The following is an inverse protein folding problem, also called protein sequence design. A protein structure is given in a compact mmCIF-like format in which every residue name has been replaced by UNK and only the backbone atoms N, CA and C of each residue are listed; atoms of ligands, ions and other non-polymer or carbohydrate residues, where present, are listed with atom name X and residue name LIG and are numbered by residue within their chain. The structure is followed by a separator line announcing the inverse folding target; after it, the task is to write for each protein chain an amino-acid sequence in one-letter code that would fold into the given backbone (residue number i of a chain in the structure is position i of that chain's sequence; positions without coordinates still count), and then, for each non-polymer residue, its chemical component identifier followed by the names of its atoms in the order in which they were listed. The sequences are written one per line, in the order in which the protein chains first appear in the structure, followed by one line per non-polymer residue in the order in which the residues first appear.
data_IF_318103738862
#
_entry.id   IF_318103738862
#
_cell.length_a   1.000
_cell.length_b   1.000
_cell.length_c   1.000
_cell.angle_alpha   90.00
_cell.angle_beta   90.00
_cell.angle_gamma   90.00
#
_symmetry.space_group_name_H-M   'P 1'
#
loop_
_entity.id
_entity.type
_entity.pdbx_description
1 polymer ?
#
# COMPACT_ATOMS: atom_id res chain seq x y z
N UNK A 1 56.41 -32.81 -20.37
CA UNK A 1 55.35 -32.63 -19.43
C UNK A 1 55.76 -31.48 -18.03
N UNK A 2 55.37 -30.25 -18.35
CA UNK A 2 55.79 -28.95 -17.71
C UNK A 2 54.70 -29.34 -16.14
N UNK A 3 55.42 -29.64 -15.21
CA UNK A 3 54.41 -29.65 -13.73
C UNK A 3 53.61 -28.31 -13.86
N UNK A 4 52.50 -27.86 -13.29
CA UNK A 4 52.05 -26.46 -12.88
C UNK A 4 52.77 -26.25 -11.67
N UNK A 5 53.21 -24.98 -11.79
CA UNK A 5 53.32 -23.99 -10.80
C UNK A 5 52.44 -23.93 -9.77
N UNK A 6 53.25 -24.56 -8.15
CA UNK A 6 52.22 -24.72 -7.15
C UNK A 6 51.52 -23.83 -6.80
N UNK A 7 52.28 -22.12 -7.27
CA UNK A 7 51.78 -21.08 -7.06
C UNK A 7 50.44 -20.57 -7.83
N UNK A 8 50.76 -21.51 -9.12
CA UNK A 8 49.11 -21.96 -9.92
C UNK A 8 48.12 -22.25 -9.15
N UNK A 9 48.28 -23.66 -8.67
CA UNK A 9 47.26 -24.08 -7.83
C UNK A 9 46.98 -23.78 -6.92
N UNK A 10 47.63 -23.15 -6.03
CA UNK A 10 46.98 -22.31 -4.51
C UNK A 10 46.39 -21.11 -5.24
N UNK A 11 47.01 -20.40 -6.20
CA UNK A 11 46.05 -19.13 -6.97
C UNK A 11 44.82 -19.29 -6.68
N UNK A 12 44.67 -20.60 -7.63
CA UNK A 12 43.00 -21.74 -8.25
C UNK A 12 42.49 -21.89 -7.06
N UNK A 13 43.03 -22.58 -5.95
CA UNK A 13 42.25 -22.54 -4.70
C UNK A 13 42.10 -21.73 -4.37
N UNK A 14 42.62 -20.40 -3.71
CA UNK A 14 42.28 -19.15 -3.53
C UNK A 14 41.05 -18.37 -4.11
N UNK A 15 40.85 -18.23 -5.49
CA UNK A 15 39.69 -18.14 -6.22
C UNK A 15 38.71 -19.08 -6.65
N UNK A 16 38.74 -20.34 -6.34
CA UNK A 16 37.41 -21.33 -5.82
C UNK A 16 37.29 -21.43 -4.61
N UNK A 17 38.08 -20.94 -3.30
CA UNK A 17 37.31 -20.70 -1.67
C UNK A 17 36.65 -18.93 -2.00
N UNK A 18 37.13 -18.57 -2.71
CA UNK A 18 36.35 -17.05 -2.23
C UNK A 18 34.79 -17.07 -3.67
N UNK A 19 34.99 -17.86 -4.40
CA UNK A 19 33.99 -18.20 -5.42
C UNK A 19 32.76 -18.91 -4.57
N UNK A 20 33.31 -20.11 -3.81
CA UNK A 20 32.53 -20.80 -2.62
C UNK A 20 32.21 -20.51 -1.48
N UNK A 21 32.75 -18.94 -0.97
CA UNK A 21 32.43 -18.43 0.23
C UNK A 21 31.56 -17.32 0.19
N UNK A 22 30.97 -17.23 -1.51
CA UNK A 22 29.79 -15.98 -1.93
C UNK A 22 28.63 -17.09 -2.14
N UNK A 23 28.92 -17.96 -0.94
CA UNK A 23 27.37 -19.19 -1.33
C UNK A 23 26.81 -18.87 0.29
N UNK A 24 27.05 -18.25 0.88
CA UNK A 24 26.37 -17.92 2.16
C UNK A 24 24.64 -16.64 1.97
N UNK A 25 24.11 -17.64 1.10
CA UNK A 25 22.85 -16.95 1.30
C UNK A 25 21.68 -17.59 0.04
N UNK A 26 20.44 -18.48 0.44
CA UNK A 26 19.94 -18.63 -0.79
C UNK A 26 19.06 -17.93 -1.83
N UNK A 27 19.09 -16.79 -1.52
CA UNK A 27 18.53 -15.86 -1.97
C UNK A 27 19.04 -14.68 -2.98
N UNK A 28 20.40 -13.75 -2.80
CA UNK A 28 20.73 -13.07 -2.20
C UNK A 28 21.41 -11.85 -3.75
N UNK A 29 21.44 -12.55 -5.20
CA UNK A 29 22.40 -12.18 -6.35
C UNK A 29 21.86 -12.48 -7.27
N UNK A 30 20.77 -13.16 -7.98
CA UNK A 30 20.19 -13.26 -9.16
C UNK A 30 18.29 -13.67 -8.90
N UNK A 31 18.50 -13.63 -7.93
CA UNK A 31 16.31 -13.17 -7.67
C UNK A 31 15.60 -11.99 -7.93
N UNK A 32 15.12 -11.61 -9.00
CA UNK A 32 14.36 -11.11 -9.29
C UNK A 32 13.35 -10.33 -7.84
N UNK A 33 13.44 -9.46 -7.80
CA UNK A 33 12.91 -8.46 -6.50
C UNK A 33 11.08 -8.05 -7.24
N UNK A 34 10.42 -8.44 -6.15
CA UNK A 34 8.88 -7.66 -6.42
C UNK A 34 8.96 -6.23 -6.92
N UNK A 35 8.24 -6.24 -8.37
CA UNK A 35 8.29 -4.76 -8.80
C UNK A 35 6.49 -4.62 -8.75
N UNK A 36 5.84 -4.22 -7.40
CA UNK A 36 4.66 -3.59 -7.10
C UNK A 36 4.46 -2.21 -7.71
N UNK A 37 2.92 -1.78 -7.56
CA UNK A 37 2.38 -0.50 -7.97
C UNK A 37 0.86 -0.70 -7.27
N UNK A 38 0.84 0.42 -7.18
CA UNK A 38 -0.65 0.91 -6.89
C UNK A 38 -1.06 1.18 -8.51
N UNK A 39 -2.36 0.06 -8.64
CA UNK A 39 -3.09 -0.01 -9.44
C UNK A 39 -4.52 1.18 -9.76
N UNK A 40 -4.89 1.32 -8.50
CA UNK A 40 -6.36 2.31 -8.30
C UNK A 40 -6.16 2.88 -6.43
N UNK A 41 -6.85 3.58 -6.46
CA UNK A 41 -7.21 4.56 -5.50
C UNK A 41 -8.75 4.55 -5.62
N UNK A 42 -9.60 4.18 -4.57
CA UNK A 42 -11.16 4.60 -4.75
C UNK A 42 -11.18 4.83 -2.77
N UNK A 43 -12.00 6.01 -2.38
CA UNK A 43 -12.45 6.55 -3.85
C UNK A 43 -11.47 8.14 -4.50
N UNK A 44 -11.43 8.12 -5.11
CA UNK A 44 -10.27 9.78 -5.66
C UNK A 44 -10.39 10.61 -4.75
N UNK A 45 -11.46 10.98 -3.89
CA UNK A 45 -11.63 12.03 -2.58
C UNK A 45 -11.87 11.50 -1.99
N UNK A 46 -11.44 11.93 -0.42
CA UNK A 46 -12.77 11.41 0.80
C UNK A 46 -12.98 12.59 0.80
N UNK A 47 -14.47 12.82 1.11
CA UNK A 47 -15.59 13.78 1.91
C UNK A 47 -16.16 12.74 2.85
N UNK A 48 -16.42 13.25 4.03
CA UNK A 48 -17.38 12.68 4.68
C UNK A 48 -18.76 13.30 4.61
N UNK A 49 -19.50 12.28 4.66
CA UNK A 49 -21.08 12.48 4.60
C UNK A 49 -21.81 12.58 6.06
N UNK A 50 -22.75 13.03 6.14
CA UNK A 50 -23.86 13.26 7.30
C UNK A 50 -25.07 12.28 7.14
N UNK A 51 -25.37 11.32 7.59
CA UNK A 51 -26.60 10.62 7.35
C UNK A 51 -27.78 10.92 8.71
N UNK A 52 -28.74 11.41 7.63
CA UNK A 52 -29.84 11.47 9.01
C UNK A 52 -30.51 10.60 9.34
N UNK A 53 -30.59 10.42 10.72
CA UNK A 53 -31.72 8.44 10.91
C UNK A 53 -33.12 9.24 10.95
N UNK A 54 -33.79 8.32 9.80
CA UNK A 54 -34.93 8.22 9.58
C UNK A 54 -36.02 7.59 10.63
N UNK A 55 -35.51 7.09 11.84
CA UNK A 55 -36.09 6.63 12.46
C UNK A 55 -36.65 7.77 13.53
N UNK A 56 -37.98 8.02 13.51
CA UNK A 56 -39.14 9.01 14.25
C UNK A 56 -39.18 8.90 15.54
N UNK A 57 -37.77 8.54 16.59
CA UNK A 57 -37.55 8.76 17.76
C UNK A 57 -36.34 10.08 17.70
N UNK A 58 -37.37 11.52 18.47
CA UNK A 58 -36.53 12.03 19.27
C UNK A 58 -35.05 12.16 19.91
N UNK A 59 -34.17 12.01 19.17
CA UNK A 59 -33.07 12.74 19.62
C UNK A 59 -32.06 13.13 18.33
N UNK A 60 -31.98 14.52 18.16
CA UNK A 60 -31.47 14.80 16.33
C UNK A 60 -29.69 14.38 17.16
N UNK A 61 -29.40 12.98 17.20
CA UNK A 61 -27.89 12.68 16.80
C UNK A 61 -27.91 12.43 14.89
N UNK A 62 -26.76 13.70 14.76
CA UNK A 62 -26.13 13.17 13.24
C UNK A 62 -24.86 12.22 13.54
N UNK A 63 -25.34 11.30 12.43
CA UNK A 63 -24.18 10.32 12.49
C UNK A 63 -23.35 10.93 11.24
N UNK A 64 -21.85 10.72 11.29
CA UNK A 64 -21.18 11.29 10.29
C UNK A 64 -20.41 9.86 9.51
N UNK A 65 -20.92 9.58 8.42
CA UNK A 65 -20.21 8.50 7.73
C UNK A 65 -19.14 8.90 6.89
N UNK A 66 -17.64 7.91 7.26
CA UNK A 66 -16.18 8.09 6.77
C UNK A 66 -16.35 7.10 5.70
N UNK A 67 -16.15 7.25 4.49
CA UNK A 67 -15.56 6.61 3.50
C UNK A 67 -14.50 6.02 3.66
N UNK A 68 -14.54 4.48 4.05
CA UNK A 68 -13.25 4.08 3.69
C UNK A 68 -12.26 3.81 2.11
N UNK A 69 -10.73 4.23 2.58
CA UNK A 69 -10.49 3.92 1.14
C UNK A 69 -9.47 2.61 0.73
N UNK A 70 -10.21 2.35 -0.61
CA UNK A 70 -9.54 1.14 -1.04
C UNK A 70 -8.46 1.23 -1.78
N UNK A 71 -7.10 0.56 -1.64
CA UNK A 71 -6.31 0.65 -2.65
C UNK A 71 -5.86 -0.87 -2.99
N UNK A 72 -5.85 -0.40 -4.16
CA UNK A 72 -5.41 -2.06 -5.18
C UNK A 72 -4.00 -1.34 -5.51
N UNK A 73 -3.54 -3.12 -5.60
CA UNK A 73 -2.12 -3.07 -5.93
C UNK A 73 -1.90 -4.10 -7.27
N UNK A 74 -0.86 -4.03 -8.08
CA UNK A 74 -0.62 -5.11 -8.93
C UNK A 74 0.85 -5.33 -8.83
N UNK A 75 1.39 -6.48 -9.58
CA UNK A 75 3.01 -6.78 -9.66
C UNK A 75 3.30 -6.75 -11.23
N UNK A 76 4.02 -6.43 -11.58
CA UNK A 76 4.56 -5.51 -13.32
C UNK A 76 5.35 -7.31 -13.85
N UNK A 77 6.13 -8.18 -12.68
CA UNK A 77 7.12 -8.51 -12.93
C UNK A 77 6.84 -10.06 -12.69
N UNK A 78 6.12 -11.09 -12.45
CA UNK A 78 5.75 -11.95 -11.73
C UNK A 78 5.67 -12.65 -10.44
N UNK A 79 6.33 -11.49 -9.48
CA UNK A 79 6.66 -12.41 -8.36
C UNK A 79 6.01 -11.47 -6.99
N UNK A 80 5.60 -12.45 -6.47
CA UNK A 80 4.24 -11.95 -5.37
C UNK A 80 4.94 -11.10 -4.19
N UNK A 81 4.26 -10.98 -3.47
CA UNK A 81 4.75 -9.79 -2.31
C UNK A 81 4.09 -9.98 -1.12
N UNK A 82 4.08 -9.46 0.28
CA UNK A 82 3.71 -9.64 1.47
C UNK A 82 3.70 -7.95 1.83
N UNK A 83 1.99 -7.42 2.23
CA UNK A 83 2.54 -5.80 2.43
C UNK A 83 2.04 -6.32 3.69
N UNK A 84 3.19 -5.60 4.63
CA UNK A 84 2.49 -5.93 6.06
C UNK A 84 2.65 -4.47 7.22
N UNK A 85 2.60 -3.54 6.29
CA UNK A 85 2.86 -2.42 7.45
C UNK A 85 2.33 -1.12 6.64
N UNK A 86 1.41 -0.40 6.55
CA UNK A 86 1.40 0.69 6.43
C UNK A 86 1.57 2.17 7.28
N UNK A 87 2.69 3.40 6.38
CA UNK A 87 2.09 4.71 7.79
C UNK A 87 0.99 5.36 6.43
N UNK A 88 0.18 6.21 7.11
CA UNK A 88 -0.44 7.35 6.69
C UNK A 88 0.17 9.17 7.21
N UNK A 89 0.58 9.46 6.38
CA UNK A 89 1.28 11.17 6.54
C UNK A 89 0.20 12.39 6.03
N UNK A 90 0.10 13.08 6.77
CA UNK A 90 -0.89 14.05 6.49
C UNK A 90 -0.16 14.98 6.03
N UNK A 91 -0.33 15.92 4.89
CA UNK A 91 0.15 17.14 4.52
C UNK A 91 -0.68 18.07 4.19
N UNK A 92 -0.24 19.49 3.78
CA UNK A 92 -1.03 20.20 3.24
C UNK A 92 -1.09 20.55 1.87
N UNK A 93 -1.49 21.44 1.52
CA UNK A 93 -1.38 21.66 -0.46
C UNK A 93 0.18 21.86 -0.52
N UNK A 94 0.67 22.83 -0.06
CA UNK A 94 1.83 22.74 0.08
C UNK A 94 3.54 22.04 0.29
N UNK A 95 2.58 20.82 0.94
CA UNK A 95 3.80 19.82 1.30
C UNK A 95 4.07 20.05 2.87
N UNK A 96 3.53 20.53 3.65
CA UNK A 96 4.06 20.79 4.92
C UNK A 96 2.99 19.96 5.81
N UNK A 97 3.77 18.71 6.82
CA UNK A 97 3.29 17.89 7.75
C UNK A 97 2.17 19.30 8.48
N UNK A 98 0.78 18.51 8.62
CA UNK A 98 -0.58 18.87 8.76
C UNK A 98 -0.04 18.98 10.85
N UNK A 99 -0.22 19.48 11.45
CA UNK A 99 0.22 19.95 12.81
C UNK A 99 1.29 18.60 13.32
N UNK A 100 2.19 19.29 12.72
CA UNK A 100 3.76 18.58 13.43
C UNK A 100 3.26 16.87 12.81
N UNK A 101 2.73 16.17 12.18
CA UNK A 101 2.75 14.69 12.18
C UNK A 101 1.84 14.23 13.27
N UNK A 102 1.16 15.16 14.04
CA UNK A 102 0.30 14.55 15.44
C UNK A 102 -0.53 13.89 14.78
N UNK A 103 -0.84 13.80 13.59
CA UNK A 103 -2.09 13.04 12.75
C UNK A 103 -1.99 11.95 12.31
N UNK A 104 -0.16 11.87 12.23
CA UNK A 104 -0.28 11.00 11.54
C UNK A 104 0.04 9.32 12.14
N UNK A 105 -0.33 8.30 11.43
CA UNK A 105 -0.90 6.94 11.73
C UNK A 105 -0.40 5.80 10.72
N UNK A 106 -0.11 4.93 11.79
CA UNK A 106 0.39 3.26 11.10
C UNK A 106 0.00 2.38 11.91
N UNK A 107 -0.49 1.61 10.86
CA UNK A 107 -0.90 0.45 11.24
C UNK A 107 0.03 -1.10 10.81
N UNK A 108 -0.47 -2.15 11.27
CA UNK A 108 -0.21 -3.40 10.55
C UNK A 108 -1.15 -3.66 9.58
N UNK A 109 -0.82 -4.18 7.93
CA UNK A 109 -1.54 -4.89 7.10
C UNK A 109 -1.53 -6.59 6.73
N UNK A 110 -2.00 -7.36 6.52
CA UNK A 110 -1.27 -8.67 6.13
C UNK A 110 -2.04 -8.54 4.73
N UNK A 111 -1.37 -7.99 3.69
CA UNK A 111 -1.68 -8.40 2.50
C UNK A 111 -0.73 -9.20 1.54
N UNK A 112 -1.41 -10.22 0.99
CA UNK A 112 -0.46 -11.04 -0.26
C UNK A 112 -1.27 -10.40 -1.46
N UNK A 113 0.07 -9.77 -2.02
CA UNK A 113 -0.30 -9.57 -3.64
C UNK A 113 0.28 -10.31 -4.85
N UNK A 114 -0.79 -11.08 -4.80
CA UNK A 114 -0.33 -12.03 -5.96
C UNK A 114 0.22 -11.83 -7.19
N UNK A 115 1.34 -12.13 -7.46
CA UNK A 115 1.36 -11.99 -9.03
C UNK A 115 1.20 -12.64 -10.08
N UNK A 116 0.32 -12.23 -11.56
CA UNK A 116 -0.24 -12.66 -12.40
C UNK A 116 0.61 -13.73 -12.87
N UNK A 117 -0.25 -14.99 -13.43
CA UNK A 117 0.60 -16.59 -13.83
C UNK A 117 1.10 -16.17 -15.14
N UNK A 118 1.96 -16.44 -15.10
CA UNK A 118 2.88 -16.20 -16.43
C UNK A 118 3.36 -17.19 -17.95
N UNK A 119 1.88 -17.09 -18.24
CA UNK A 119 2.10 -18.26 -19.25
C UNK A 119 2.89 -18.40 -19.89
N UNK A 120 4.14 -19.06 -20.01
CA UNK A 120 4.92 -18.94 -20.65
C UNK A 120 4.87 -20.18 -21.66
N UNK A 121 3.60 -19.95 -22.49
CA UNK A 121 3.89 -21.19 -23.20
C UNK A 121 2.21 -21.45 -23.92
N UNK A 122 2.43 -21.21 -25.19
CA UNK A 122 1.28 -21.88 -26.20
C UNK A 122 -0.07 -21.18 -26.33
N UNK A 123 -0.18 -20.11 -27.76
CA UNK A 123 -1.61 -20.17 -28.21
C UNK A 123 -2.12 -21.44 -28.45
N UNK A 124 -3.17 -22.37 -27.78
CA UNK A 124 -4.24 -23.11 -28.31
C UNK A 124 -5.44 -23.41 -27.27
N UNK A 125 -6.75 -22.93 -27.41
CA UNK A 125 -7.59 -22.91 -26.70
C UNK A 125 -7.83 -24.70 -26.17
N UNK A 126 -8.78 -23.72 -25.06
CA UNK A 126 -9.76 -24.55 -24.35
C UNK A 126 -10.18 -24.54 -23.10
N UNK A 127 -10.69 -23.67 -22.64
CA UNK A 127 -12.30 -23.96 -21.80
C UNK A 127 -11.46 -24.28 -20.23
N UNK A 128 -12.24 -23.04 -19.31
CA UNK A 128 -12.65 -23.04 -18.04
C UNK A 128 -11.85 -23.48 -17.12
N UNK A 129 -11.05 -22.95 -16.20
CA UNK A 129 -10.74 -23.44 -14.82
C UNK A 129 -11.06 -22.17 -13.69
N UNK A 130 -12.46 -21.82 -14.04
CA UNK A 130 -12.79 -20.74 -12.47
C UNK A 130 -12.28 -21.35 -11.05
N UNK A 131 -11.10 -21.83 -10.38
CA UNK A 131 -10.91 -22.27 -9.24
C UNK A 131 -9.46 -21.94 -9.03
N UNK A 132 -9.66 -20.40 -8.43
CA UNK A 132 -9.15 -19.92 -7.49
C UNK A 132 -9.11 -19.10 -6.78
N UNK A 133 -9.66 -18.83 -5.62
CA UNK A 133 -10.29 -17.85 -4.56
C UNK A 133 -9.27 -16.77 -5.39
N UNK A 134 -9.46 -15.71 -6.42
CA UNK A 134 -8.76 -14.53 -6.32
C UNK A 134 -8.83 -13.42 -5.67
N UNK A 135 -7.85 -13.91 -4.38
CA UNK A 135 -7.23 -12.84 -3.41
C UNK A 135 -7.42 -11.68 -3.82
N UNK A 136 -8.30 -10.63 -3.74
CA UNK A 136 -8.35 -9.72 -4.47
C UNK A 136 -7.03 -8.73 -4.02
N UNK A 137 -6.29 -8.36 -4.74
CA UNK A 137 -4.82 -7.31 -4.24
C UNK A 137 -5.53 -6.10 -3.82
N UNK A 138 -6.33 -5.65 -2.82
CA UNK A 138 -6.84 -4.75 -2.36
C UNK A 138 -6.80 -4.93 -0.94
N UNK A 139 -6.36 -3.85 -0.20
CA UNK A 139 -6.78 -3.61 1.08
C UNK A 139 -7.89 -2.39 1.06
N UNK A 140 -8.52 -2.68 2.35
CA UNK A 140 -9.09 -1.08 2.63
C UNK A 140 -8.63 -0.57 4.08
N UNK A 141 -8.64 0.45 4.01
CA UNK A 141 -8.00 1.33 4.93
C UNK A 141 -9.15 2.46 5.21
N UNK A 142 -8.99 2.82 7.27
CA UNK A 142 -9.57 3.77 7.64
C UNK A 142 -8.60 5.21 7.26
N UNK A 143 -8.84 5.60 6.94
CA UNK A 143 -8.26 6.87 6.84
C UNK A 143 -9.00 8.44 7.71
N UNK A 144 -7.72 8.67 8.38
CA UNK A 144 -8.74 9.93 9.25
C UNK A 144 -8.71 11.50 8.31
N UNK A 145 -10.18 11.98 8.78
CA UNK A 145 -10.36 12.61 8.60
C UNK A 145 -10.29 14.33 9.27
N UNK A 146 -9.36 15.14 8.76
CA UNK A 146 -9.31 16.13 9.84
C UNK A 146 -10.48 17.01 10.20
N UNK A 147 -11.83 17.19 9.23
CA UNK A 147 -13.07 17.52 9.03
C UNK A 147 -13.34 17.23 10.03
N UNK A 148 -13.52 15.95 10.17
CA UNK A 148 -14.07 15.07 11.99
C UNK A 148 -13.86 15.44 12.92
N UNK A 149 -12.24 15.52 12.91
CA UNK A 149 -12.03 15.95 14.17
C UNK A 149 -12.15 17.56 14.74
N UNK A 150 -12.42 17.93 13.22
CA UNK A 150 -13.08 19.72 13.55
C UNK A 150 -14.36 19.86 14.18
N UNK A 151 -15.11 19.07 13.52
CA UNK A 151 -16.24 18.77 13.60
C UNK A 151 -16.65 18.19 15.27
N UNK A 152 -15.82 17.31 15.37
CA UNK A 152 -16.58 16.61 16.81
C UNK A 152 -15.62 17.93 18.06
N UNK A 153 -14.89 18.46 17.48
CA UNK A 153 -14.35 19.30 18.98
C UNK A 153 -15.19 20.60 18.69
N UNK A 154 -15.71 20.97 17.37
CA UNK A 154 -16.15 22.46 17.88
C UNK A 154 -17.11 22.27 17.78
N UNK A 155 -17.64 21.45 17.88
CA UNK A 155 -19.31 21.26 17.67
C UNK A 155 -20.53 21.82 16.63
N UNK A 156 -20.02 22.53 15.35
CA UNK A 156 -20.69 22.90 14.13
C UNK A 156 -20.56 22.13 12.92
N UNK A 157 -21.82 21.90 12.75
CA UNK A 157 -22.14 20.94 11.35
C UNK A 157 -21.94 21.75 10.27
N UNK A 158 -22.43 23.08 10.64
CA UNK A 158 -21.92 24.04 9.12
C UNK A 158 -20.07 24.69 9.06
N UNK A 159 -19.18 24.11 8.70
CA UNK A 159 -18.05 25.00 8.71
C UNK A 159 -18.33 25.33 6.86
N UNK A 160 -18.44 26.20 6.81
CA UNK A 160 -17.75 27.08 6.27
C UNK A 160 -16.44 27.53 5.79
N UNK A 161 -15.39 27.01 6.91
CA UNK A 161 -14.36 27.34 7.41
C UNK A 161 -13.13 26.44 6.17
N UNK A 162 -13.49 26.47 4.90
CA UNK A 162 -12.83 25.71 3.53
C UNK A 162 -11.25 26.74 3.47
N UNK A 163 -10.48 26.16 4.14
CA UNK A 163 -9.15 27.20 4.11
C UNK A 163 -7.84 25.81 3.78
N UNK A 164 -7.99 24.83 3.77
CA UNK A 164 -6.78 23.65 3.19
C UNK A 164 -6.88 22.83 2.72
N UNK A 165 -6.85 22.09 1.63
CA UNK A 165 -7.14 20.78 1.26
C UNK A 165 -6.02 19.96 1.83
N UNK A 166 -6.21 19.07 2.57
CA UNK A 166 -5.35 18.19 2.89
C UNK A 166 -5.19 16.67 2.36
N UNK A 167 -3.92 16.29 2.16
CA UNK A 167 -3.23 15.45 1.34
C UNK A 167 -3.06 14.45 2.30
N UNK A 168 -3.66 13.03 2.26
CA UNK A 168 -3.17 11.56 2.77
C UNK A 168 -2.53 10.81 2.08
N UNK A 169 -1.18 10.95 2.18
CA UNK A 169 0.08 10.00 1.51
C UNK A 169 0.28 8.54 2.40
N UNK A 170 0.11 8.08 1.89
CA UNK A 170 0.29 6.35 2.15
C UNK A 170 1.39 5.81 1.90
N UNK A 171 2.09 5.04 2.93
CA UNK A 171 3.65 4.32 2.54
C UNK A 171 3.21 2.92 3.08
N UNK A 172 3.31 2.11 2.16
CA UNK A 172 3.02 0.26 2.00
C UNK A 172 4.62 0.13 2.19
N UNK A 173 4.80 -0.90 3.13
CA UNK A 173 5.88 -1.45 3.17
C UNK A 173 5.63 -2.78 3.95
N UNK A 174 6.61 -3.50 2.80
CA UNK A 174 6.52 -5.35 3.00
C UNK A 174 8.35 -6.03 2.61
N UNK A 175 7.73 -7.88 2.16
CA UNK A 175 8.95 -8.09 1.47
C UNK A 175 8.32 -8.94 0.73
N UNK A 176 9.21 -9.08 -0.56
CA UNK A 176 8.46 -10.25 -1.39
C UNK A 176 8.83 -11.85 -0.83
N UNK A 177 8.45 -12.53 -1.85
CA UNK A 177 9.08 -14.15 -1.77
C UNK A 177 10.13 -14.16 -1.69
N UNK A 178 11.16 -13.91 -2.29
CA UNK A 178 12.44 -13.91 -2.03
C UNK A 178 13.17 -12.92 -0.66
N UNK A 179 12.35 -12.45 -0.02
CA UNK A 179 12.43 -12.01 1.63
C UNK A 179 13.27 -10.07 1.02
N UNK A 180 13.36 -9.73 -0.17
CA UNK A 180 13.94 -8.78 -0.19
C UNK A 180 12.33 -7.35 0.26
N UNK A 181 12.95 -6.13 0.56
CA UNK A 181 12.03 -4.94 0.87
C UNK A 181 11.21 -4.70 0.20
N UNK A 182 10.29 -4.44 -0.39
CA UNK A 182 8.99 -4.03 -1.09
C UNK A 182 8.53 -2.37 -0.56
N UNK A 183 8.21 -1.58 -1.41
CA UNK A 183 7.73 -0.44 -0.82
C UNK A 183 6.75 0.45 -1.57
N UNK A 184 5.53 1.00 -1.84
CA UNK A 184 4.89 1.55 -2.29
C UNK A 184 4.09 2.63 -1.58
N UNK A 185 3.71 3.57 -2.34
CA UNK A 185 2.96 4.66 -1.81
C UNK A 185 2.03 4.99 -2.59
N UNK A 186 0.98 5.28 -2.06
CA UNK A 186 -0.84 6.08 -2.51
C UNK A 186 -0.80 7.21 -1.90
N UNK A 187 -1.32 8.17 -2.85
CA UNK A 187 -2.16 9.16 -2.25
C UNK A 187 -3.96 9.61 -2.64
N UNK A 188 -4.03 9.95 -1.56
CA UNK A 188 -5.54 10.86 -1.57
C UNK A 188 -5.54 12.24 -1.44
N UNK A 189 -7.13 12.60 -1.72
CA UNK A 189 -6.73 14.18 -1.38
C UNK A 189 -8.40 14.09 -0.42
N UNK A 190 -8.08 14.69 0.77
CA UNK A 190 -9.38 14.85 1.87
C UNK A 190 -9.69 16.16 1.33
N UNK A 191 -11.05 16.39 1.54
CA UNK A 191 -11.98 17.10 1.43
C UNK A 191 -12.31 17.29 2.62
N UNK A 192 -12.09 19.07 3.00
CA UNK A 192 -12.49 19.27 4.86
C UNK A 192 -14.19 19.85 5.10
N UNK A 193 -14.84 19.62 4.06
CA UNK A 193 -15.76 19.81 4.08
C UNK A 193 -17.04 18.39 4.27
N UNK A 194 -17.73 18.23 5.43
CA UNK A 194 -18.85 17.53 5.33
C UNK A 194 -20.03 17.84 4.11
N UNK A 195 -20.61 16.40 3.57
CA UNK A 195 -21.68 16.66 2.58
C UNK A 195 -22.75 16.46 3.28
N UNK A 196 -23.86 17.54 2.86
CA UNK A 196 -25.12 17.38 3.39
C UNK A 196 -25.90 17.25 2.21
N UNK A 197 -26.76 16.17 2.53
CA UNK A 197 -27.88 15.75 1.43
C UNK A 197 -28.96 16.89 1.03
N UNK A 198 -28.95 16.84 -0.34
CA UNK A 198 -29.58 18.52 -1.03
C UNK A 198 -31.16 18.16 0.11
N UNK A 199 -31.88 19.07 0.61
CA UNK A 199 -33.49 18.84 0.56
C UNK A 199 -34.41 19.38 -0.72
#
# INVERSE_FOLDING_TARGET
MKQPSRVFVLLMIFVLANLAGCQNSPGDILSPSAEIFVSKVEPSYMQPELSEDTSSGSSGEKTILLPALAVNFNVSNGVSCFINSYVIRYSTTSGAPLNDGKFDHSGAVSLFVKAPDVNWGAAADDEELPDSATVANQTLMEVFQPAVYTFMTKGNSVITDDITPVIARIEFSGKDVNDKAVSVSAQVNLITTIKEEEN
#
